data_IF_566911943386
#
_entry.id   IF_566911943386
#
_cell.length_a   1.000
_cell.length_b   1.000
_cell.length_c   1.000
_cell.angle_alpha   90.00
_cell.angle_beta   90.00
_cell.angle_gamma   90.00
#
_symmetry.space_group_name_H-M   'P 1'
#
loop_
_entity.id
_entity.type
_entity.pdbx_description
1 polymer ?
#
# COMPACT_ATOMS: atom_id res chain seq x y z
N UNK A 1 -3.97 16.26 6.94
CA UNK A 1 -2.70 16.74 6.05
C UNK A 1 -2.93 17.99 6.31
N UNK A 2 -3.71 18.32 4.57
CA UNK A 2 -4.24 19.73 4.61
C UNK A 2 -4.62 21.19 5.12
N UNK A 3 -5.46 20.72 6.32
CA UNK A 3 -5.71 21.35 7.86
C UNK A 3 -4.72 21.69 8.68
N UNK A 4 -3.61 20.91 8.46
CA UNK A 4 -2.43 21.24 9.90
C UNK A 4 -1.54 22.12 8.60
N UNK A 5 -1.58 22.53 7.60
CA UNK A 5 -0.28 22.88 6.49
C UNK A 5 0.21 23.83 7.05
N UNK A 6 -0.84 24.83 7.19
CA UNK A 6 -0.63 26.33 7.70
C UNK A 6 0.05 26.58 9.02
N UNK A 7 0.28 25.60 10.09
CA UNK A 7 0.78 25.65 11.13
C UNK A 7 2.10 24.91 10.84
N UNK A 8 2.20 24.19 10.10
CA UNK A 8 3.69 23.98 9.95
C UNK A 8 4.27 23.76 8.48
N UNK A 9 3.98 24.41 7.47
CA UNK A 9 4.07 24.57 6.11
C UNK A 9 4.27 25.95 5.97
N UNK A 10 3.49 27.17 6.98
CA UNK A 10 3.18 28.58 6.78
C UNK A 10 2.07 28.50 6.12
N UNK A 11 1.94 27.95 5.27
CA UNK A 11 0.91 28.21 3.89
C UNK A 11 -0.41 27.16 3.92
N UNK A 12 -1.78 27.50 3.60
CA UNK A 12 -2.61 26.38 3.58
C UNK A 12 -2.83 25.84 1.90
N UNK A 13 -2.74 24.97 2.57
CA UNK A 13 -3.27 23.80 1.04
C UNK A 13 -4.70 23.53 0.52
N UNK A 14 -4.44 23.87 -0.61
CA UNK A 14 -6.08 23.33 -1.57
C UNK A 14 -5.98 22.01 -2.14
N UNK A 15 -6.52 21.42 -1.91
CA UNK A 15 -7.02 20.14 -2.38
C UNK A 15 -7.52 19.86 -3.67
N UNK A 16 -6.51 19.66 -4.46
CA UNK A 16 -7.26 18.92 -5.72
C UNK A 16 -7.68 18.04 -6.31
N UNK A 17 -8.56 17.34 -6.46
CA UNK A 17 -8.63 15.76 -6.82
C UNK A 17 -8.81 15.84 -7.89
N UNK A 18 -7.55 14.85 -8.40
CA UNK A 18 -7.65 14.54 -10.45
C UNK A 18 -8.12 13.11 -10.31
N UNK A 19 -9.37 12.90 -10.32
CA UNK A 19 -9.22 11.26 -10.49
C UNK A 19 -8.96 10.06 -11.87
N UNK A 20 -8.57 9.34 -12.05
CA UNK A 20 -8.41 8.18 -13.16
C UNK A 20 -7.80 8.00 -13.24
N UNK A 21 -8.08 6.92 -14.04
CA UNK A 21 -6.89 5.74 -14.48
C UNK A 21 -6.12 5.03 -13.52
N UNK A 22 -6.76 5.43 -11.68
CA UNK A 22 -5.90 4.43 -11.15
C UNK A 22 -4.59 5.48 -10.77
N UNK A 23 -5.13 6.80 -10.61
CA UNK A 23 -4.29 7.67 -10.37
C UNK A 23 -3.68 8.36 -11.39
N UNK A 24 -2.81 7.47 -12.32
CA UNK A 24 -2.21 8.13 -14.11
C UNK A 24 -2.23 9.73 -14.19
N UNK A 25 -3.61 9.62 -14.07
CA UNK A 25 -4.18 11.07 -14.38
C UNK A 25 -3.34 12.17 -13.37
N UNK A 26 -3.55 12.08 -12.55
CA UNK A 26 -2.92 13.08 -11.23
C UNK A 26 -1.41 13.21 -11.15
N UNK A 27 -0.85 11.84 -11.40
CA UNK A 27 0.66 11.54 -11.16
C UNK A 27 1.67 12.58 -12.88
N UNK A 28 0.45 12.53 -13.65
CA UNK A 28 1.01 12.93 -15.24
C UNK A 28 1.06 14.15 -14.97
N UNK A 29 -0.25 14.92 -14.59
CA UNK A 29 0.02 16.46 -14.47
C UNK A 29 0.57 16.57 -13.43
N UNK A 30 1.26 16.77 -12.26
CA UNK A 30 2.15 16.69 -11.09
C UNK A 30 3.60 16.36 -12.11
N UNK A 31 3.56 15.86 -12.88
CA UNK A 31 5.16 15.41 -13.86
C UNK A 31 5.34 16.64 -14.11
N UNK A 32 4.38 17.26 -15.03
CA UNK A 32 4.59 18.34 -15.58
C UNK A 32 4.57 19.75 -15.04
N UNK A 33 4.03 19.69 -13.40
CA UNK A 33 4.03 20.67 -12.96
C UNK A 33 5.54 21.73 -12.51
N UNK A 34 5.93 22.69 -12.50
CA UNK A 34 6.90 23.64 -12.02
C UNK A 34 7.26 22.73 -10.29
N UNK A 35 8.51 22.58 -10.25
CA UNK A 35 9.43 22.65 -9.28
C UNK A 35 9.89 23.61 -8.57
N UNK A 36 8.91 24.16 -7.94
CA UNK A 36 8.67 25.63 -7.42
C UNK A 36 8.61 25.01 -5.99
N UNK A 37 8.02 24.36 -5.56
CA UNK A 37 7.03 23.69 -4.37
C UNK A 37 5.95 23.85 -3.76
N UNK A 38 5.24 24.93 -5.01
CA UNK A 38 4.02 24.90 -4.69
C UNK A 38 2.64 24.27 -4.79
N UNK A 39 3.45 22.84 -5.75
CA UNK A 39 2.34 21.89 -6.17
C UNK A 39 2.97 20.46 -5.94
N UNK A 40 2.20 19.81 -4.59
CA UNK A 40 2.79 18.62 -4.63
C UNK A 40 1.80 17.99 -4.31
N UNK A 41 1.94 16.35 -4.76
CA UNK A 41 1.18 15.41 -4.88
C UNK A 41 1.15 14.36 -4.38
N UNK A 42 0.29 13.90 -3.68
CA UNK A 42 0.10 12.26 -3.21
C UNK A 42 1.05 11.01 -4.02
N UNK A 43 1.54 10.45 -3.48
CA UNK A 43 2.18 9.35 -3.77
C UNK A 43 1.98 7.74 -3.48
N UNK A 44 1.55 7.19 -4.53
CA UNK A 44 1.03 6.09 -3.71
C UNK A 44 1.72 4.94 -4.46
N UNK A 45 2.87 3.96 -3.74
CA UNK A 45 3.47 3.18 -3.60
C UNK A 45 2.95 1.88 -3.32
N UNK A 46 3.09 0.57 -4.15
CA UNK A 46 3.53 0.75 -5.44
C UNK A 46 2.89 1.33 -6.66
N UNK A 47 1.60 1.76 -6.75
CA UNK A 47 0.87 1.59 -7.66
C UNK A 47 1.15 2.76 -8.50
N UNK A 48 1.95 3.45 -8.08
CA UNK A 48 2.91 4.76 -8.98
C UNK A 48 3.78 3.91 -10.50
N UNK A 49 4.23 2.63 -9.63
CA UNK A 49 5.40 1.83 -9.87
C UNK A 49 4.84 0.60 -11.22
N UNK A 50 3.80 0.29 -10.73
CA UNK A 50 3.01 -0.96 -11.05
C UNK A 50 2.27 -0.66 -12.65
N UNK A 51 1.56 0.93 -12.53
CA UNK A 51 1.23 1.36 -13.42
C UNK A 51 2.22 1.77 -14.67
N UNK A 52 3.76 2.21 -14.12
CA UNK A 52 4.21 2.54 -15.55
C UNK A 52 5.13 0.98 -16.00
N UNK A 53 5.06 0.32 -15.13
CA UNK A 53 5.65 -1.13 -15.53
C UNK A 53 4.87 -1.86 -16.07
N UNK A 54 3.63 -1.98 -15.86
CA UNK A 54 2.76 -3.02 -16.69
C UNK A 54 1.41 -2.45 -17.54
N UNK A 55 1.94 -0.81 -18.01
CA UNK A 55 0.39 -0.49 -19.01
C UNK A 55 2.07 0.11 -19.54
N UNK A 56 1.03 0.30 -21.29
CA UNK A 56 2.04 0.93 -22.56
C UNK A 56 1.24 2.27 -22.56
N UNK A 57 2.20 3.34 -23.20
CA UNK A 57 2.13 4.48 -22.85
C UNK A 57 1.66 5.30 -21.38
N UNK A 58 2.26 5.15 -20.31
CA UNK A 58 2.57 5.64 -19.44
C UNK A 58 3.30 6.94 -19.12
N UNK A 59 2.81 8.22 -19.49
CA UNK A 59 3.62 9.31 -19.98
C UNK A 59 4.28 10.27 -18.81
N UNK A 60 4.59 9.43 -17.71
CA UNK A 60 5.58 9.72 -16.47
C UNK A 60 6.66 8.64 -15.98
N UNK A 61 7.74 9.09 -15.45
CA UNK A 61 8.94 7.65 -14.96
C UNK A 61 8.81 8.39 -13.43
N UNK A 62 9.51 7.55 -12.76
CA UNK A 62 9.76 7.62 -11.17
C UNK A 62 11.21 8.61 -11.00
N UNK A 63 11.62 8.96 -11.98
CA UNK A 63 12.33 9.80 -11.87
C UNK A 63 11.65 10.74 -12.12
N UNK A 64 11.00 11.28 -12.82
CA UNK A 64 10.11 12.73 -12.84
C UNK A 64 9.65 13.38 -11.50
N UNK A 65 10.08 12.86 -10.32
CA UNK A 65 8.86 12.96 -9.03
C UNK A 65 10.40 13.40 -8.11
N UNK A 66 10.55 13.88 -7.26
CA UNK A 66 11.14 14.12 -6.10
C UNK A 66 10.41 13.72 -5.14
N UNK A 67 10.19 12.28 -4.31
CA UNK A 67 9.83 12.02 -3.31
C UNK A 67 10.48 12.83 -1.49
N UNK A 68 9.09 13.15 -1.31
CA UNK A 68 9.34 14.13 -0.36
C UNK A 68 9.21 13.65 1.29
N UNK A 69 8.07 12.70 1.09
CA UNK A 69 7.99 12.04 2.40
C UNK A 69 7.34 11.00 2.33
N UNK A 70 7.74 9.64 2.82
CA UNK A 70 6.48 8.64 3.22
C UNK A 70 5.52 9.00 4.57
N UNK A 71 4.68 8.70 4.68
CA UNK A 71 3.68 8.95 5.50
C UNK A 71 2.88 8.21 6.37
N UNK A 72 2.83 7.08 5.74
CA UNK A 72 1.97 5.96 6.01
C UNK A 72 2.29 4.27 5.28
N UNK A 73 2.64 3.72 6.19
CA UNK A 73 2.82 1.86 5.15
C UNK A 73 1.41 0.98 6.01
N UNK A 74 0.68 0.52 5.20
CA UNK A 74 0.11 -0.14 5.48
C UNK A 74 0.13 -1.56 4.78
N UNK A 75 0.78 -2.52 5.49
CA UNK A 75 0.65 -3.51 4.92
C UNK A 75 -0.27 -4.54 4.54
N UNK A 76 0.14 -5.79 3.67
CA UNK A 76 -0.98 -6.65 3.19
C UNK A 76 -0.93 -7.55 4.18
N UNK A 77 -2.15 -8.35 4.54
CA UNK A 77 -2.30 -9.68 4.84
C UNK A 77 -3.60 -10.31 3.95
N UNK A 78 -3.61 -11.81 4.76
CA UNK A 78 -4.49 -12.50 4.37
C UNK A 78 -5.44 -12.96 5.39
N UNK A 79 -6.68 -12.53 5.40
CA UNK A 79 -7.70 -12.79 6.05
C UNK A 79 -8.69 -13.90 5.61
N UNK A 80 -9.40 -14.61 6.59
CA UNK A 80 -10.67 -15.45 5.98
C UNK A 80 -11.70 -15.67 7.28
N UNK A 81 -12.93 -16.00 6.69
CA UNK A 81 -13.67 -16.43 7.94
C UNK A 81 -13.19 -16.95 9.48
N UNK A 82 -13.84 -16.36 10.72
CA UNK A 82 -13.42 -17.00 11.57
C UNK A 82 -13.83 -18.36 12.30
N UNK A 83 -14.81 -18.77 11.11
CA UNK A 83 -15.12 -20.15 10.74
C UNK A 83 -15.00 -20.88 10.04
N UNK A 84 -13.51 -20.55 9.27
CA UNK A 84 -12.89 -21.56 8.31
C UNK A 84 -11.98 -22.29 8.59
N UNK A 85 -12.37 -23.66 7.68
CA UNK A 85 -11.15 -24.70 8.10
C UNK A 85 -10.10 -24.13 7.78
N UNK A 86 -9.39 -23.04 7.64
CA UNK A 86 -7.89 -22.91 7.64
C UNK A 86 -8.15 -21.67 8.67
N UNK A 87 -7.06 -22.35 10.14
CA UNK A 87 -6.99 -22.12 10.90
C UNK A 87 -6.07 -21.19 11.28
N UNK A 88 -5.05 -21.44 10.73
CA UNK A 88 -3.77 -20.56 10.32
C UNK A 88 -3.06 -21.06 8.79
N UNK A 89 -2.77 -20.25 8.36
CA UNK A 89 -1.83 -19.56 7.26
C UNK A 89 -0.99 -21.38 6.70
N UNK A 90 -0.72 -21.91 7.67
CA UNK A 90 -0.10 -23.12 7.32
C UNK A 90 -1.40 -24.40 6.87
N UNK A 91 -2.49 -24.11 7.33
CA UNK A 91 -3.83 -25.06 6.67
C UNK A 91 -4.02 -24.33 5.40
N UNK A 92 -3.83 -22.99 5.26
CA UNK A 92 -4.49 -22.79 3.73
C UNK A 92 -3.27 -23.00 2.90
N UNK A 93 -2.00 -23.11 2.89
CA UNK A 93 -1.51 -23.51 2.03
C UNK A 93 -1.14 -25.01 1.99
N UNK A 94 -1.51 -25.69 3.17
CA UNK A 94 -1.78 -27.17 2.58
C UNK A 94 -2.62 -27.86 1.69
N UNK A 95 -3.80 -26.89 1.86
CA UNK A 95 -4.77 -26.86 1.39
C UNK A 95 -4.91 -26.16 -0.14
N UNK A 96 -4.00 -25.01 -0.50
CA UNK A 96 -3.88 -24.87 -1.71
C UNK A 96 -3.06 -25.53 -2.61
N UNK A 97 -2.28 -26.60 -2.05
CA UNK A 97 -1.08 -27.56 -2.49
C UNK A 97 -2.23 -28.51 -3.27
N UNK A 98 -3.19 -29.16 -2.97
CA UNK A 98 -4.17 -30.19 -3.18
C UNK A 98 -5.26 -29.91 -3.85
N UNK A 99 -6.23 -28.50 -4.10
CA UNK A 99 -7.06 -28.15 -4.66
C UNK A 99 -7.02 -26.26 -5.09
N UNK A 100 -7.33 -26.19 -5.70
CA UNK A 100 -7.95 -24.95 -6.73
C UNK A 100 -8.46 -23.91 -5.26
N UNK A 101 -7.96 -22.96 -4.89
CA UNK A 101 -9.05 -22.20 -3.65
C UNK A 101 -9.05 -20.47 -4.37
N UNK A 102 -10.20 -19.59 -4.04
CA UNK A 102 -10.53 -18.62 -5.07
C UNK A 102 -9.87 -17.32 -3.51
N UNK A 103 -8.87 -16.50 -4.14
CA UNK A 103 -8.67 -15.46 -3.36
C UNK A 103 -9.48 -14.37 -3.93
N UNK A 104 -9.83 -13.59 -3.54
CA UNK A 104 -10.09 -12.28 -3.34
C UNK A 104 -9.31 -11.31 -2.85
N UNK A 105 -9.33 -9.86 -3.71
CA UNK A 105 -8.29 -8.96 -3.60
C UNK A 105 -8.87 -7.61 -4.41
N UNK A 106 -8.07 -6.48 -3.97
CA UNK A 106 -8.60 -5.60 -4.64
C UNK A 106 -8.08 -5.10 -6.24
N UNK A 107 -8.74 -4.90 -7.19
CA UNK A 107 -8.43 -4.75 -8.66
C UNK A 107 -7.41 -5.49 -9.19
N UNK A 108 -7.17 -5.79 -10.56
CA UNK A 108 -5.95 -6.27 -11.07
C UNK A 108 -4.51 -5.37 -10.95
N UNK A 109 -3.72 -5.52 -11.21
CA UNK A 109 -2.69 -4.98 -11.24
C UNK A 109 -1.82 -4.56 -9.81
N UNK A 110 -2.90 -4.67 -8.74
CA UNK A 110 -2.90 -4.05 -7.55
C UNK A 110 -1.55 -4.53 -6.74
N UNK A 111 -1.20 -3.69 -5.52
CA UNK A 111 -0.24 -4.21 -4.53
C UNK A 111 -0.65 -5.13 -4.02
N UNK A 112 -2.23 -5.37 -3.61
CA UNK A 112 -2.91 -6.18 -2.93
C UNK A 112 -2.26 -7.91 -3.90
N UNK A 113 -2.80 -7.84 -5.29
CA UNK A 113 -2.58 -9.06 -6.19
C UNK A 113 -0.72 -8.86 -6.02
N UNK A 114 -0.24 -7.72 -6.11
CA UNK A 114 1.64 -8.57 -6.32
C UNK A 114 1.83 -9.15 -4.91
N UNK A 115 1.40 -8.72 -3.61
CA UNK A 115 2.16 -9.21 -2.73
C UNK A 115 1.41 -10.81 -3.14
N UNK A 116 0.33 -11.03 -3.07
CA UNK A 116 -0.64 -12.31 -3.62
C UNK A 116 0.23 -13.14 -4.21
N UNK A 117 0.59 -12.58 -5.26
CA UNK A 117 1.43 -13.36 -6.49
C UNK A 117 2.68 -13.49 -5.65
N UNK A 118 3.45 -12.83 -5.56
CA UNK A 118 4.84 -13.55 -4.70
C UNK A 118 4.72 -14.11 -3.62
N UNK A 119 3.78 -14.20 -2.97
CA UNK A 119 3.50 -15.01 -1.56
C UNK A 119 3.56 -16.53 -2.27
N UNK A 120 2.31 -16.51 -3.44
CA UNK A 120 2.26 -17.53 -3.98
C UNK A 120 3.90 -18.67 -4.68
N UNK A 121 4.67 -17.75 -5.22
CA UNK A 121 5.67 -17.76 -6.17
C UNK A 121 6.21 -18.40 -4.85
N UNK A 122 6.42 -18.40 -3.87
CA UNK A 122 7.80 -18.06 -2.49
C UNK A 122 7.30 -19.38 -2.30
N UNK A 123 5.61 -19.80 -1.89
CA UNK A 123 5.38 -20.33 -1.17
C UNK A 123 4.97 -22.26 -2.03
N UNK A 124 5.10 -21.93 -3.08
CA UNK A 124 5.01 -23.20 -4.43
C UNK A 124 3.64 -23.83 -4.42
N UNK A 125 2.24 -22.48 -4.08
CA UNK A 125 0.88 -22.56 -4.29
C UNK A 125 0.61 -21.88 -5.42
N UNK A 126 -0.65 -22.15 -6.14
CA UNK A 126 -1.27 -21.45 -6.83
C UNK A 126 -2.84 -21.42 -6.97
N UNK A 127 -3.07 -19.79 -6.85
CA UNK A 127 -5.05 -20.25 -6.46
C UNK A 127 -5.55 -19.31 -7.57
N UNK A 128 -7.28 -19.19 -7.47
CA UNK A 128 -7.56 -17.87 -8.08
C UNK A 128 -7.79 -17.08 -7.88
N UNK A 129 -6.87 -16.01 -7.99
CA UNK A 129 -7.09 -14.44 -7.75
C UNK A 129 -8.67 -13.77 -8.38
N UNK A 130 -9.45 -13.43 -7.45
CA UNK A 130 -10.68 -13.02 -7.70
C UNK A 130 -11.03 -11.14 -7.64
N UNK A 131 -10.58 -10.37 -8.72
CA UNK A 131 -10.37 -8.79 -8.36
C UNK A 131 -11.70 -8.21 -8.06
N UNK A 132 -11.68 -7.33 -6.91
CA UNK A 132 -12.95 -6.62 -6.91
C UNK A 132 -12.70 -5.54 -6.86
N UNK A 133 -14.14 -4.61 -6.90
CA UNK A 133 -13.09 -2.97 -6.61
C UNK A 133 -12.99 -2.47 -5.52
N UNK A 134 -12.13 -2.74 -4.78
CA UNK A 134 -11.93 -2.07 -3.51
C UNK A 134 -12.01 -3.40 -3.05
N UNK A 135 -10.95 -3.12 -1.69
CA UNK A 135 -10.73 -4.15 -0.37
C UNK A 135 -11.65 -4.24 0.83
N UNK A 136 -13.23 -3.35 0.18
CA UNK A 136 -14.19 -3.51 1.11
C UNK A 136 -15.73 -4.45 0.31
N UNK A 137 -15.22 -4.21 -0.49
CA UNK A 137 -15.76 -5.61 -1.64
C UNK A 137 -15.28 -6.47 -1.74
N UNK A 138 -14.15 -7.17 -1.65
CA UNK A 138 -13.54 -7.97 -1.52
C UNK A 138 -13.71 -8.77 0.25
N UNK A 139 -13.37 -8.12 0.89
CA UNK A 139 -13.96 -8.67 2.68
C UNK A 139 -15.74 -8.86 2.76
N UNK A 140 -16.21 -8.20 1.49
CA UNK A 140 -17.74 -8.65 1.66
C UNK A 140 -17.83 -10.36 1.54
N UNK A 141 -17.03 -10.33 0.13
CA UNK A 141 -17.47 -11.57 -0.45
C UNK A 141 -16.97 -12.91 0.06
N UNK A 142 -15.93 -12.08 0.97
CA UNK A 142 -15.07 -13.45 2.32
C UNK A 142 -16.28 -13.66 3.11
N UNK A 143 -16.84 -12.76 3.68
CA UNK A 143 -18.25 -12.64 4.89
C UNK A 143 -19.33 -13.11 3.88
N UNK A 144 -19.40 -13.28 3.00
CA UNK A 144 -20.52 -13.92 2.02
C UNK A 144 -19.73 -15.47 1.93
N UNK A 145 -18.93 -15.75 2.09
CA UNK A 145 -18.33 -16.82 1.80
C UNK A 145 -18.11 -17.86 0.41
N UNK A 146 -18.03 -16.45 -0.38
CA UNK A 146 -18.09 -16.51 -1.95
C UNK A 146 -16.14 -16.55 -2.37
N UNK A 147 -15.59 -16.62 -1.59
CA UNK A 147 -14.07 -17.08 -1.57
C UNK A 147 -13.30 -17.71 -0.69
N UNK A 148 -11.92 -18.46 -0.52
CA UNK A 148 -11.44 -19.06 0.67
C UNK A 148 -11.29 -18.24 1.50
N UNK A 149 -10.51 -17.29 0.92
CA UNK A 149 -9.38 -16.09 1.44
C UNK A 149 -9.56 -14.95 0.48
N UNK A 150 -9.01 -13.42 1.67
CA UNK A 150 -8.87 -12.71 0.65
C UNK A 150 -8.11 -11.84 0.78
N UNK A 151 -7.07 -11.23 0.12
CA UNK A 151 -5.77 -10.76 0.73
C UNK A 151 -6.35 -8.88 0.59
N UNK A 152 -6.11 -8.37 1.67
CA UNK A 152 -6.47 -7.14 1.51
C UNK A 152 -5.06 -6.22 2.61
N UNK A 153 -5.29 -4.92 2.79
CA UNK A 153 -4.89 -4.18 3.76
C UNK A 153 -5.24 -4.50 4.98
N UNK A 154 -4.05 -3.91 5.95
CA UNK A 154 -4.28 -4.10 7.41
C UNK A 154 -5.36 -3.05 8.00
N UNK A 155 -5.18 -2.03 7.36
CA UNK A 155 -6.21 -0.95 7.87
C UNK A 155 -7.90 -1.83 7.30
N UNK A 156 -7.90 -2.14 6.47
CA UNK A 156 -9.16 -2.75 5.66
C UNK A 156 -9.72 -3.66 6.38
N UNK A 157 -8.58 -4.24 6.98
CA UNK A 157 -9.09 -5.81 7.67
C UNK A 157 -9.40 -5.47 9.29
N UNK A 158 -8.77 -4.94 9.71
CA UNK A 158 -9.17 -4.31 11.10
C UNK A 158 -10.85 -3.23 11.36
N UNK A 159 -10.90 -2.94 10.33
CA UNK A 159 -12.63 -2.62 10.32
C UNK A 159 -13.75 -3.18 10.56
N UNK A 160 -13.06 -5.05 10.20
CA UNK A 160 -14.13 -6.01 9.99
C UNK A 160 -13.60 -7.20 11.11
N UNK A 161 -12.90 -6.97 12.15
CA UNK A 161 -12.26 -7.74 12.96
C UNK A 161 -13.37 -7.71 14.15
N UNK A 162 -13.52 -8.74 14.59
CA UNK A 162 -14.77 -8.71 15.37
C UNK A 162 -16.32 -9.09 14.58
N UNK A 163 -16.54 -8.77 13.32
CA UNK A 163 -17.58 -8.92 12.66
C UNK A 163 -17.21 -10.52 11.75
N UNK A 164 -16.83 -11.37 12.22
CA UNK A 164 -16.83 -12.63 11.88
C UNK A 164 -15.35 -12.99 10.54
N UNK A 165 -13.89 -11.92 10.82
CA UNK A 165 -13.23 -12.12 10.43
C UNK A 165 -12.25 -12.30 11.30
N UNK A 166 -11.31 -13.11 10.52
CA UNK A 166 -9.42 -13.46 11.01
C UNK A 166 -8.51 -13.06 10.31
N UNK A 167 -7.17 -12.87 10.48
CA UNK A 167 -5.99 -12.57 10.09
C UNK A 167 -5.39 -13.92 10.22
N UNK A 168 -4.99 -14.55 8.96
CA UNK A 168 -3.71 -15.80 9.05
C UNK A 168 -2.42 -15.22 9.49
N UNK A 169 -2.31 -13.84 8.38
CA UNK A 169 -0.70 -13.50 7.99
C UNK A 169 -0.74 -12.07 8.05
N UNK A 170 0.43 -11.51 8.46
CA UNK A 170 0.85 -10.17 7.84
C UNK A 170 2.45 -10.14 6.97
N UNK A 171 1.89 -9.43 5.98
CA UNK A 171 3.71 -9.17 5.09
C UNK A 171 3.66 -8.18 5.72
N UNK A 172 4.86 -8.32 6.71
CA UNK A 172 5.22 -6.89 6.99
C UNK A 172 7.13 -7.42 8.14
N UNK A 173 7.64 -6.55 8.81
CA UNK A 173 8.36 -6.94 9.36
C UNK A 173 7.99 -7.22 10.65
N UNK A 174 6.92 -7.10 11.23
CA UNK A 174 6.65 -7.09 12.24
C UNK A 174 4.76 -7.78 12.75
N UNK A 175 5.01 -8.21 13.08
CA UNK A 175 3.20 -8.70 13.69
C UNK A 175 2.48 -8.14 13.78
N UNK A 176 1.36 -7.76 13.53
CA UNK A 176 0.34 -6.59 13.59
C UNK A 176 -1.52 -7.52 14.26
N UNK A 177 -2.42 -6.57 14.79
CA UNK A 177 -3.23 -7.50 15.07
C UNK A 177 -3.53 -8.69 15.68
N UNK A 178 -2.69 -9.53 16.51
CA UNK A 178 -2.91 -10.36 17.07
C UNK A 178 -2.52 -11.78 15.41
N UNK A 179 -1.67 -11.04 14.48
CA UNK A 179 -1.28 -12.16 13.51
C UNK A 179 -0.05 -12.37 13.23
N UNK A 180 0.72 -13.38 12.83
CA UNK A 180 2.17 -13.66 13.15
C UNK A 180 2.78 -13.22 11.37
N UNK A 181 3.75 -12.53 11.59
CA UNK A 181 4.61 -12.49 10.12
C UNK A 181 4.53 -13.09 9.23
N UNK A 182 5.05 -13.30 8.00
CA UNK A 182 5.41 -14.54 6.96
C UNK A 182 6.18 -15.00 7.78
N UNK A 183 7.48 -14.72 8.07
CA UNK A 183 8.14 -15.17 8.30
C UNK A 183 8.19 -16.19 9.63
N UNK A 184 7.00 -15.60 10.74
CA UNK A 184 6.89 -16.37 11.90
C UNK A 184 5.89 -17.54 10.92
N UNK A 185 5.20 -17.25 10.95
CA UNK A 185 3.85 -18.32 9.82
C UNK A 185 4.47 -19.60 8.67
N UNK A 186 5.66 -19.00 8.04
CA UNK A 186 5.87 -20.18 7.27
C UNK A 186 7.72 -20.46 7.00
N UNK A 187 8.23 -20.01 8.00
CA UNK A 187 9.90 -19.84 8.13
C UNK A 187 10.45 -19.36 6.85
N UNK A 188 9.55 -18.47 6.07
CA UNK A 188 10.21 -18.20 4.92
C UNK A 188 9.85 -16.36 5.19
N UNK A 189 11.13 -15.54 4.72
CA UNK A 189 10.78 -14.01 4.65
C UNK A 189 10.57 -13.99 3.33
N UNK A 190 9.12 -13.49 2.80
CA UNK A 190 8.43 -13.13 1.82
C UNK A 190 8.36 -11.52 1.80
N UNK A 191 9.65 -10.61 0.96
CA UNK A 191 8.90 -9.76 0.49
C UNK A 191 8.00 -8.72 1.04
N UNK A 192 7.87 -7.85 1.89
CA UNK A 192 6.29 -6.93 2.10
C UNK A 192 6.19 -6.06 0.61
N UNK A 193 6.33 -6.29 -0.70
CA UNK A 193 6.37 -5.55 -2.29
C UNK A 193 4.73 -5.20 -1.95
N UNK A 194 3.54 -5.47 -1.47
CA UNK A 194 2.66 -4.72 -1.38
C UNK A 194 1.89 -3.87 -0.86
N UNK A 195 2.96 -3.67 0.44
CA UNK A 195 2.75 -2.55 1.39
C UNK A 195 2.23 -1.42 0.73
N UNK A 196 1.21 -0.59 1.50
CA UNK A 196 0.78 0.38 0.74
C UNK A 196 1.26 1.13 1.13
N UNK A 197 2.11 2.05 0.34
CA UNK A 197 3.05 3.53 1.12
C UNK A 197 2.08 4.59 0.50
N UNK A 198 1.88 5.35 1.30
CA UNK A 198 1.27 6.87 1.03
C UNK A 198 2.47 7.74 1.27
N UNK A 199 2.87 8.38 0.41
CA UNK A 199 3.77 9.33 0.69
C UNK A 199 3.36 10.89 0.04
N UNK A 200 4.14 11.90 0.24
CA UNK A 200 4.31 12.74 -0.63
C UNK A 200 5.41 13.24 -1.58
N UNK A 201 5.18 13.39 -3.06
CA UNK A 201 6.52 13.71 -3.63
C UNK A 201 5.91 15.35 -4.53
N UNK A 202 7.00 15.56 -5.40
CA UNK A 202 6.65 16.78 -5.93
C UNK A 202 7.33 16.57 -7.79
N UNK A 203 7.16 17.40 -8.73
CA UNK A 203 8.08 17.60 -9.72
C UNK A 203 9.47 17.46 -9.44
N UNK A 204 9.98 16.71 -10.00
CA UNK A 204 11.72 17.00 -10.03
C UNK A 204 12.46 17.79 -10.45
N UNK A 205 13.21 18.35 -9.56
CA UNK A 205 14.17 19.59 -9.57
C UNK A 205 13.70 20.68 -8.39
N UNK A 206 13.40 20.35 -7.66
CA UNK A 206 13.08 21.19 -6.50
C UNK A 206 14.69 21.46 -5.61
N UNK A 207 14.25 23.04 -5.56
CA UNK A 207 15.94 23.27 -4.61
C UNK A 207 15.96 22.99 -3.18
N UNK A 208 17.21 22.55 -3.04
CA UNK A 208 17.52 22.11 -1.28
C UNK A 208 17.16 22.46 -0.24
N UNK A 209 16.63 23.78 -0.27
CA UNK A 209 16.07 24.87 0.44
C UNK A 209 14.65 24.13 0.42
N UNK A 210 13.97 23.97 -0.80
CA UNK A 210 12.36 23.86 -0.66
C UNK A 210 12.79 22.59 -0.06
N UNK A 211 12.64 21.38 -0.75
CA UNK A 211 12.92 19.97 -0.25
C UNK A 211 12.79 20.03 1.20
N UNK A 212 13.76 20.80 1.93
CA UNK A 212 14.10 20.61 3.04
C UNK A 212 12.90 21.34 3.85
N UNK A 213 12.78 22.35 3.54
CA UNK A 213 11.55 23.44 4.09
C UNK A 213 10.02 22.25 3.96
N UNK A 214 9.56 21.59 2.86
CA UNK A 214 8.50 20.80 2.51
C UNK A 214 9.09 19.63 3.63
N UNK A 215 9.53 18.94 3.81
CA UNK A 215 10.42 17.93 4.40
C UNK A 215 10.12 17.98 5.93
N UNK A 216 10.30 19.25 6.54
CA UNK A 216 10.21 19.23 8.08
C UNK A 216 9.08 19.69 8.43
N UNK A 217 8.05 20.39 7.50
CA UNK A 217 6.92 20.84 7.06
C UNK A 217 5.90 19.37 7.53
N UNK A 218 5.57 18.59 6.55
CA UNK A 218 5.45 17.12 6.62
C UNK A 218 5.47 16.53 7.65
N UNK A 219 6.91 16.03 8.09
CA UNK A 219 7.27 15.74 9.67
C UNK A 219 6.60 16.58 11.10
N UNK A 220 6.63 17.86 10.66
CA UNK A 220 5.92 18.54 11.64
C UNK A 220 4.23 18.39 11.73
N UNK A 221 3.39 17.79 10.52
CA UNK A 221 2.44 17.34 10.68
C UNK A 221 2.20 16.18 10.84
N UNK A 222 3.48 14.92 10.77
CA UNK A 222 3.47 13.61 11.15
C UNK A 222 3.37 13.85 12.64
N UNK A 223 3.82 14.61 13.32
CA UNK A 223 4.36 14.66 15.05
C UNK A 223 2.89 15.83 15.61
N UNK A 224 2.21 16.10 14.86
CA UNK A 224 1.31 17.15 15.46
C UNK A 224 -0.05 16.03 16.28
N UNK A 225 -0.27 16.31 17.86
CA UNK A 225 -0.68 15.86 18.78
C UNK A 225 -2.40 15.71 17.95
N UNK A 226 -2.92 16.32 17.60
CA UNK A 226 -3.97 16.64 16.99
C UNK A 226 -4.40 15.74 15.90
N UNK A 227 -2.93 15.51 15.21
CA UNK A 227 -3.18 14.70 13.41
C UNK A 227 -3.40 13.50 14.11
N UNK A 228 -2.47 12.81 14.91
CA UNK A 228 -2.55 11.92 15.57
C UNK A 228 -3.51 11.10 15.80
N UNK A 229 -4.01 12.34 17.14
CA UNK A 229 -5.02 11.58 17.39
C UNK A 229 -6.28 11.49 16.67
N UNK A 230 -6.48 12.15 15.33
CA UNK A 230 -7.31 12.16 14.23
C UNK A 230 -7.05 11.06 13.37
N UNK A 231 -5.80 10.57 13.39
CA UNK A 231 -5.65 9.49 12.57
C UNK A 231 -5.67 8.05 13.55
N UNK A 232 -5.38 7.51 14.07
CA UNK A 232 -5.93 7.00 15.28
C UNK A 232 -7.02 6.40 15.39
N UNK A 233 -8.01 7.12 15.38
CA UNK A 233 -9.91 7.36 15.32
C UNK A 233 -10.12 6.62 14.05
N UNK A 234 -9.26 6.75 12.55
CA UNK A 234 -9.60 6.24 11.70
C UNK A 234 -8.85 5.35 11.57
N UNK A 235 -8.10 4.20 12.45
CA UNK A 235 -7.42 2.96 12.62
C UNK A 235 -6.30 3.17 11.12
N UNK A 236 -5.67 4.31 11.28
CA UNK A 236 -4.41 4.98 10.61
C UNK A 236 -3.09 4.65 11.12
N UNK A 237 -1.83 4.10 10.79
CA UNK A 237 -0.73 4.10 11.54
C UNK A 237 -0.12 5.30 10.58
N UNK A 238 -0.07 6.39 11.47
CA UNK A 238 0.77 7.39 10.87
C UNK A 238 2.21 6.89 11.34
N UNK A 239 3.56 7.10 10.02
CA UNK A 239 4.82 7.42 10.78
C UNK A 239 5.70 8.04 9.48
N UNK A 240 6.73 9.12 10.19
CA UNK A 240 7.40 9.69 9.02
C UNK A 240 8.52 8.92 8.57
N UNK A 241 8.54 8.99 7.41
CA UNK A 241 9.88 8.43 6.83
C UNK A 241 10.82 9.72 5.51
N UNK A 242 12.30 10.41 5.96
CA UNK A 242 12.62 11.61 5.41
C UNK A 242 12.71 11.48 3.53
N UNK A 243 12.88 11.98 2.54
CA UNK A 243 13.38 11.82 1.66
C UNK A 243 14.00 10.64 1.27
N UNK A 244 15.38 10.90 1.62
CA UNK A 244 16.59 9.42 1.47
C UNK A 244 15.76 8.37 1.87
N UNK A 245 14.65 8.41 2.69
CA UNK A 245 14.32 6.83 3.32
C UNK A 245 13.24 6.89 2.60
N UNK A 246 12.60 7.46 2.20
CA UNK A 246 10.97 7.35 0.90
C UNK A 246 11.90 6.97 -0.60
N UNK A 247 13.14 7.74 -1.12
CA UNK A 247 13.95 7.15 -2.06
C UNK A 247 14.15 5.89 -2.28
N UNK A 248 14.79 5.23 -1.07
CA UNK A 248 15.01 3.64 -1.02
C UNK A 248 13.47 2.84 -1.17
N UNK A 249 12.92 3.00 0.00
CA UNK A 249 11.41 2.70 -0.27
C UNK A 249 11.25 2.56 -2.08
N UNK A 250 11.07 3.64 -2.48
CA UNK A 250 10.97 3.39 -4.04
C UNK A 250 11.69 2.56 -5.18
N UNK A 251 13.56 3.08 -4.92
CA UNK A 251 13.92 1.65 -5.31
C UNK A 251 13.84 0.67 -5.10
N UNK A 252 14.08 0.02 -3.97
CA UNK A 252 13.51 -1.44 -3.63
C UNK A 252 12.27 -1.69 -4.01
N UNK A 253 10.84 -0.66 -4.09
CA UNK A 253 9.97 -1.56 -4.30
C UNK A 253 9.70 -1.49 -6.29
N UNK A 254 10.87 -0.46 -6.76
CA UNK A 254 10.69 -0.52 -8.39
C UNK A 254 11.04 -2.05 -8.82
N UNK A 255 12.88 -2.52 -8.11
CA UNK A 255 13.23 -3.74 -8.12
C UNK A 255 11.99 -4.76 -8.19
N UNK A 256 11.74 -5.12 -6.85
CA UNK A 256 10.75 -6.22 -6.93
C UNK A 256 9.13 -6.03 -7.56
N UNK A 257 9.27 -5.34 -7.93
CA UNK A 257 7.31 -5.18 -9.02
C UNK A 257 8.42 -5.53 -10.72
N UNK A 258 9.48 -4.82 -10.70
CA UNK A 258 10.13 -5.04 -12.12
C UNK A 258 10.94 -7.10 -12.32
N UNK A 259 11.52 -7.35 -11.19
CA UNK A 259 11.32 -8.51 -10.86
C UNK A 259 10.63 -9.76 -10.86
N UNK A 260 9.28 -9.22 -10.55
CA UNK A 260 7.75 -10.09 -10.42
C UNK A 260 6.99 -9.58 -11.63
N UNK A 261 7.14 -8.86 -12.56
CA UNK A 261 5.93 -8.31 -13.40
C UNK A 261 5.59 -9.56 -14.56
N UNK A 262 6.05 -10.11 -14.54
CA UNK A 262 6.05 -11.42 -15.11
C UNK A 262 4.75 -12.30 -14.54
N UNK A 263 4.52 -12.39 -13.18
CA UNK A 263 3.67 -12.83 -12.63
C UNK A 263 2.25 -12.73 -12.68
N UNK A 264 1.73 -11.06 -13.37
CA UNK A 264 0.34 -10.18 -13.48
C UNK A 264 -0.09 -11.33 -14.96
#
# INVERSE_FOLDING_TARGET
MGKYAEKHLGQTLTIDNKPGAGGQIGWTLLSKAKPDGYTIGAASLPSMITIKELRKNVPFSMDDFTFIAAVQSDPIVWVVNEDSPYTTAADFIKAAKTKTLNVAGDGPQSNVQLQHLIAEKDLGIKTNFVPFNGSGKALTALMGKKVDLCASTLSAAQKQLGNGLKILVVFADQSAASAPTAKEAFGKDIAPAGAAIRGICAPKGLSPEVLTKLENGIKGICEDPDFIAETKKLKLDIGFKNAQETQRIVSQTSKLVSENKNLF
#
